data_IF_332781954510
#
_entry.id   IF_332781954510
#
_cell.length_a   1.000
_cell.length_b   1.000
_cell.length_c   1.000
_cell.angle_alpha   90.00
_cell.angle_beta   90.00
_cell.angle_gamma   90.00
#
_symmetry.space_group_name_H-M   'P 1'
#
loop_
_entity.id
_entity.type
_entity.pdbx_description
1 polymer ?
#
# COMPACT_ATOMS: atom_id res chain seq x y z
N UNK A 1 11.88 -3.17 0.24
CA UNK A 1 10.86 -3.20 1.43
C UNK A 1 10.74 -1.64 1.62
N UNK A 2 9.62 -1.11 1.47
CA UNK A 2 9.15 0.34 1.49
C UNK A 2 8.44 0.90 3.05
N UNK A 3 9.00 2.00 3.49
CA UNK A 3 8.68 2.40 4.78
C UNK A 3 8.53 3.57 4.51
N UNK A 4 7.19 4.20 5.69
CA UNK A 4 7.14 5.86 6.29
C UNK A 4 8.00 6.44 5.17
N UNK A 5 8.27 7.36 4.95
CA UNK A 5 8.90 8.54 4.45
C UNK A 5 9.75 8.35 2.94
N UNK A 6 9.39 7.07 2.72
CA UNK A 6 9.90 6.70 1.11
C UNK A 6 9.71 7.58 -0.06
N UNK A 7 10.22 7.61 -0.87
CA UNK A 7 9.39 7.95 -2.44
C UNK A 7 10.05 7.24 -3.41
N UNK A 8 9.21 7.34 -4.51
CA UNK A 8 10.11 6.94 -5.99
C UNK A 8 8.79 6.48 -6.69
N UNK A 9 9.11 4.99 -8.07
CA UNK A 9 8.56 4.07 -8.82
C UNK A 9 8.37 3.34 -8.02
N UNK A 10 8.99 3.22 -7.21
CA UNK A 10 8.71 1.66 -5.95
C UNK A 10 7.05 1.66 -5.10
N UNK A 11 7.52 3.39 -4.75
CA UNK A 11 6.26 3.99 -4.08
C UNK A 11 4.90 3.33 -4.61
N UNK A 12 5.06 4.60 -5.81
CA UNK A 12 3.99 4.07 -6.95
C UNK A 12 3.55 2.68 -6.81
N UNK A 13 3.90 1.76 -7.13
CA UNK A 13 3.39 0.29 -7.41
C UNK A 13 2.87 -0.28 -6.74
N UNK A 14 3.01 0.01 -5.68
CA UNK A 14 3.00 -0.20 -4.43
C UNK A 14 1.24 0.42 -3.95
N UNK A 15 1.72 1.54 -4.26
CA UNK A 15 0.31 2.29 -4.29
C UNK A 15 -0.83 1.90 -5.07
N UNK A 16 -0.91 1.66 -6.21
CA UNK A 16 -1.46 1.12 -7.39
C UNK A 16 -1.37 -0.51 -7.21
N UNK A 17 -1.18 -1.09 -6.62
CA UNK A 17 -1.37 -2.72 -6.31
C UNK A 17 -2.42 -2.63 -5.12
N UNK A 18 -1.91 -1.56 -3.80
CA UNK A 18 -3.08 -1.55 -2.98
C UNK A 18 -4.47 -0.70 -3.51
N UNK A 19 -4.42 -0.18 -4.57
CA UNK A 19 -5.28 0.65 -5.18
C UNK A 19 -6.49 -0.73 -5.87
N UNK A 20 -5.68 -1.02 -6.72
CA UNK A 20 -6.34 -2.47 -7.25
C UNK A 20 -6.84 -3.06 -6.39
N UNK A 21 -6.59 -3.26 -5.61
CA UNK A 21 -7.56 -4.39 -4.07
C UNK A 21 -8.23 -3.05 -3.18
N UNK A 22 -8.32 -2.13 -3.60
CA UNK A 22 -9.15 -1.52 -2.81
C UNK A 22 -8.91 -1.04 -1.36
N UNK A 23 -7.83 -0.92 -0.95
CA UNK A 23 -7.22 -1.05 0.07
C UNK A 23 -6.37 1.19 -0.20
N UNK A 24 -6.46 1.73 -1.09
CA UNK A 24 -5.64 2.64 -1.28
C UNK A 24 -6.29 3.61 -1.30
N UNK A 25 -5.95 5.01 -0.90
CA UNK A 25 -6.34 6.28 -0.08
C UNK A 25 -7.25 7.11 -1.14
N UNK A 26 -8.18 7.13 -1.17
CA UNK A 26 -9.21 8.46 -1.79
C UNK A 26 -9.76 8.57 -3.63
N UNK A 27 -10.45 7.57 -3.79
CA UNK A 27 -10.98 6.93 -5.14
C UNK A 27 -11.54 8.83 -6.09
N UNK A 28 -11.83 9.82 -4.94
CA UNK A 28 -12.08 10.85 -5.19
C UNK A 28 -11.17 12.04 -5.53
N UNK A 29 -9.72 11.73 -5.16
CA UNK A 29 -8.45 12.12 -5.66
C UNK A 29 -8.47 11.97 -7.06
N UNK A 30 -7.18 12.98 -7.46
CA UNK A 30 -6.37 13.00 -8.97
C UNK A 30 -5.85 11.83 -8.42
N UNK A 31 -5.67 10.86 -9.79
CA UNK A 31 -5.10 9.83 -9.56
C UNK A 31 -4.95 8.45 -8.41
N UNK A 32 -6.27 8.67 -7.74
CA UNK A 32 -6.68 7.56 -6.65
C UNK A 32 -5.61 8.35 -5.65
N UNK A 33 -5.12 9.51 -5.34
CA UNK A 33 -4.12 10.03 -4.39
C UNK A 33 -2.80 9.00 -4.36
N UNK A 34 -2.14 8.61 -5.73
CA UNK A 34 -0.90 8.10 -5.76
C UNK A 34 0.18 9.04 -6.41
N UNK A 35 0.98 9.25 -5.50
CA UNK A 35 1.88 10.18 -5.73
C UNK A 35 3.26 9.65 -5.45
N UNK A 36 3.64 8.46 -5.07
CA UNK A 36 4.58 8.04 -5.26
C UNK A 36 5.63 8.08 -4.04
N UNK A 37 4.61 9.24 -2.75
CA UNK A 37 5.32 9.51 -1.21
C UNK A 37 4.93 8.35 -0.24
N UNK A 38 5.41 7.72 0.56
CA UNK A 38 5.15 6.78 1.10
C UNK A 38 4.45 7.62 2.42
N UNK A 39 3.83 8.06 2.51
CA UNK A 39 3.20 9.17 3.67
C UNK A 39 2.40 8.65 4.39
N UNK A 40 1.65 9.08 5.64
CA UNK A 40 0.46 8.61 6.64
C UNK A 40 -0.66 8.00 5.59
N UNK A 41 -0.83 8.30 4.78
CA UNK A 41 -2.22 7.93 3.72
C UNK A 41 -1.43 6.37 3.52
N UNK A 42 -0.31 6.15 2.86
CA UNK A 42 0.30 4.92 2.13
C UNK A 42 0.60 3.69 3.43
N UNK A 43 0.64 4.39 4.32
CA UNK A 43 0.95 3.97 5.99
C UNK A 43 -0.22 3.01 6.26
N UNK A 44 -1.14 3.74 6.72
CA UNK A 44 -2.56 3.52 6.52
C UNK A 44 -3.14 2.56 6.00
N UNK A 45 -3.58 2.63 4.50
CA UNK A 45 -3.68 1.61 2.98
C UNK A 45 -2.80 0.26 4.06
N UNK A 46 -1.43 0.27 3.89
CA UNK A 46 -0.76 -0.77 4.28
C UNK A 46 -1.14 -1.56 5.83
N UNK A 47 -1.64 -0.68 6.61
CA UNK A 47 -2.09 -0.89 8.07
C UNK A 47 -3.24 -2.07 7.76
N UNK A 48 -4.45 -1.68 7.01
CA UNK A 48 -5.93 -1.87 7.04
C UNK A 48 -5.52 -2.98 6.06
N UNK A 49 -4.84 -3.12 5.36
CA UNK A 49 -3.67 -4.41 4.55
C UNK A 49 -4.48 -5.44 5.31
N UNK A 50 -2.83 -5.24 5.87
CA UNK A 50 -2.13 -6.06 6.86
C UNK A 50 -3.02 -6.45 7.71
N UNK A 51 -4.11 -5.84 8.43
CA UNK A 51 -4.90 -5.95 9.51
C UNK A 51 -5.94 -7.18 8.91
N UNK A 52 -6.78 -6.67 7.78
CA UNK A 52 -7.68 -7.79 6.92
C UNK A 52 -7.37 -8.65 6.33
N UNK A 53 -5.83 -8.94 6.29
CA UNK A 53 -5.20 -9.91 5.78
C UNK A 53 -4.53 -11.05 7.22
N UNK A 54 -4.89 -10.82 8.24
CA UNK A 54 -3.85 -11.12 9.69
C UNK A 54 -2.44 -10.89 9.20
N UNK A 55 -1.82 -10.11 8.92
CA UNK A 55 -0.32 -9.74 9.08
C UNK A 55 -0.18 -8.66 10.37
N UNK A 56 1.20 -8.48 10.93
CA UNK A 56 1.06 -7.82 11.78
C UNK A 56 0.96 -6.04 10.98
N UNK A 57 0.56 -5.72 11.63
CA UNK A 57 -0.10 -4.09 10.84
C UNK A 57 0.63 -3.04 11.19
N UNK A 58 1.97 -2.90 11.23
CA UNK A 58 2.81 -2.06 10.90
C UNK A 58 3.23 -1.19 10.05
N UNK A 59 2.33 -1.12 9.36
CA UNK A 59 2.15 -0.47 7.86
C UNK A 59 3.20 -0.07 6.77
N UNK A 60 4.16 -1.06 7.07
CA UNK A 60 5.38 -1.54 6.47
C UNK A 60 5.33 -2.29 5.26
N UNK A 61 5.41 -1.89 3.85
CA UNK A 61 5.24 -2.94 2.79
C UNK A 61 6.65 -3.79 2.77
N UNK A 62 6.58 -4.60 3.74
CA UNK A 62 7.73 -5.89 4.06
C UNK A 62 7.07 -7.05 2.76
N UNK A 63 8.22 -8.27 2.95
CA UNK A 63 7.98 -9.18 2.27
C UNK A 63 6.83 -9.66 2.44
N UNK A 64 6.00 -10.10 3.37
CA UNK A 64 4.91 -11.33 3.78
C UNK A 64 3.58 -10.24 3.17
N UNK A 65 3.51 -8.52 2.90
CA UNK A 65 2.69 -8.03 2.88
C UNK A 65 2.51 -7.96 1.67
N UNK A 66 4.05 -8.15 0.63
CA UNK A 66 4.09 -7.78 -0.68
C UNK A 66 3.19 -9.40 -0.97
N UNK A 67 3.95 -10.80 -0.43
CA UNK A 67 3.30 -11.88 -1.17
C UNK A 67 1.97 -12.05 -1.52
N UNK A 68 1.50 -11.37 0.08
CA UNK A 68 -0.19 -11.28 0.23
C UNK A 68 -1.04 -10.99 -0.73
N UNK A 69 -0.37 -9.65 -1.29
CA UNK A 69 -0.51 -8.47 -2.27
C UNK A 69 -0.61 -8.92 -3.96
N UNK A 70 0.50 -10.02 -4.00
CA UNK A 70 0.54 -10.68 -5.04
C UNK A 70 -0.23 -11.93 -5.18
N UNK A 71 -0.57 -12.59 -4.19
CA UNK A 71 -1.97 -13.47 -4.48
C UNK A 71 -3.17 -13.47 -4.79
N UNK A 72 -3.66 -11.77 -4.14
CA UNK A 72 -4.78 -11.41 -4.64
C UNK A 72 -5.09 -10.53 -6.18
N UNK A 73 -3.56 -9.99 -7.01
CA UNK A 73 -3.43 -9.86 -7.86
C UNK A 73 -3.74 -10.69 -9.32
N UNK A 74 -3.40 -11.90 -8.98
CA UNK A 74 -3.48 -13.16 -9.64
C UNK A 74 -4.87 -13.34 -10.12
#
# INVERSE_FOLDING_TARGET
>A
MTKPLTKGSAVKAVQQALAAVYYYPDKGAKNNGVDGYYGPKTADAVKRFQLMHGLAADGIYGPKTKAKLEKLLK
#
